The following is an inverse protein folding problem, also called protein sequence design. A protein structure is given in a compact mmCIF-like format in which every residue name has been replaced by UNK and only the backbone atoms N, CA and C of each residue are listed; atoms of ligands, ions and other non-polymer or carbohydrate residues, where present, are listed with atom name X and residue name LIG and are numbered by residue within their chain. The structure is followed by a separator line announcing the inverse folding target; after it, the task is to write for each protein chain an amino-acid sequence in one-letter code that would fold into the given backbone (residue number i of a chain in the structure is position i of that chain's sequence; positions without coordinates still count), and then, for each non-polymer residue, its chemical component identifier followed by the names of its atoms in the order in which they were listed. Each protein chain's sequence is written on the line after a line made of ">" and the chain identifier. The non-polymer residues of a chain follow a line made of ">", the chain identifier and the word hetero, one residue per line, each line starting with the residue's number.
data_IF_323546504947
#
_entry.id   IF_323546504947
#
_cell.length_a   1.000
_cell.length_b   1.000
_cell.length_c   1.000
_cell.angle_alpha   90.00
_cell.angle_beta   90.00
_cell.angle_gamma   90.00
#
_symmetry.space_group_name_H-M   'P 1'
#
loop_
_entity.id
_entity.type
_entity.pdbx_description
1 polymer ?
#
# COMPACT_ATOMS: atom_id res chain seq x y z
N UNK A 1 53.99 23.62 13.28
CA UNK A 1 53.16 22.76 14.41
C UNK A 1 51.70 22.82 14.40
N UNK A 2 50.85 22.30 13.61
CA UNK A 2 50.74 20.74 14.02
C UNK A 2 49.26 21.04 14.29
N UNK A 3 47.68 20.96 13.50
CA UNK A 3 46.96 19.88 13.12
C UNK A 3 45.98 19.22 14.48
N UNK A 4 45.09 20.24 14.77
CA UNK A 4 43.67 18.68 13.88
C UNK A 4 42.22 19.24 14.37
N UNK A 5 41.00 19.35 13.55
CA UNK A 5 40.52 18.16 13.25
C UNK A 5 39.26 17.58 13.86
N UNK A 6 38.28 18.39 13.83
CA UNK A 6 36.81 17.91 14.11
C UNK A 6 36.11 18.50 13.27
N UNK A 7 35.99 17.34 11.60
CA UNK A 7 34.60 17.50 11.00
C UNK A 7 33.48 16.71 12.16
N UNK A 8 32.80 17.94 11.91
CA UNK A 8 30.84 17.30 12.69
C UNK A 8 30.59 17.24 11.15
N UNK A 9 30.84 16.24 10.19
CA UNK A 9 30.07 15.37 9.36
C UNK A 9 29.86 14.16 9.63
N UNK A 10 28.14 13.75 10.52
CA UNK A 10 27.85 12.52 10.59
C UNK A 10 26.60 12.75 11.14
N UNK A 11 26.39 12.09 10.09
CA UNK A 11 24.88 11.64 10.11
C UNK A 11 23.42 12.34 9.87
N UNK A 12 23.22 13.48 9.36
CA UNK A 12 21.87 13.47 8.70
C UNK A 12 21.22 11.52 8.53
N UNK A 13 20.83 11.40 9.72
CA UNK A 13 19.81 10.35 9.18
C UNK A 13 18.85 10.50 8.29
N UNK A 14 18.87 10.26 6.76
CA UNK A 14 17.42 10.84 6.45
C UNK A 14 16.71 10.20 6.40
N UNK A 15 15.44 10.98 6.98
CA UNK A 15 13.73 10.32 7.55
C UNK A 15 13.72 8.74 7.09
N UNK A 16 12.88 7.96 8.00
CA UNK A 16 12.49 7.01 7.49
C UNK A 16 11.73 7.25 6.32
N UNK A 17 11.80 6.38 5.47
CA UNK A 17 11.40 6.12 3.90
C UNK A 17 9.65 5.09 4.04
N UNK A 18 8.72 5.31 3.75
CA UNK A 18 7.35 4.72 4.06
C UNK A 18 6.64 4.60 2.52
N UNK A 19 6.75 3.44 2.49
CA UNK A 19 6.49 2.33 1.17
C UNK A 19 5.06 2.16 1.09
N UNK A 20 3.78 1.75 0.49
CA UNK A 20 2.87 1.30 0.32
C UNK A 20 2.37 0.33 -0.98
N UNK A 21 2.63 -1.01 -0.92
CA UNK A 21 2.01 -1.48 -2.50
C UNK A 21 0.82 -1.76 -2.19
N UNK A 22 0.10 -1.17 -3.20
CA UNK A 22 -1.27 -1.63 -3.93
C UNK A 22 -1.47 -2.24 -4.83
N UNK A 23 -3.04 -3.08 -4.75
CA UNK A 23 -3.44 -3.98 -5.77
C UNK A 23 -4.46 -4.86 -5.66
N UNK A 24 -4.58 -5.57 -6.29
CA UNK A 24 -5.84 -6.29 -6.71
C UNK A 24 -5.24 -7.96 -5.53
N UNK A 25 -6.30 -8.43 -5.29
CA UNK A 25 -5.97 -10.15 -4.54
C UNK A 25 -5.06 -10.71 -5.83
N UNK A 26 -4.00 -11.58 -5.36
CA UNK A 26 -3.60 -12.17 -6.29
C UNK A 26 -1.99 -11.37 -7.40
N UNK A 27 -2.08 -10.02 -7.11
CA UNK A 27 -1.57 -9.74 -7.85
C UNK A 27 0.16 -9.51 -8.13
N UNK A 28 0.58 -10.18 -6.93
CA UNK A 28 2.14 -10.39 -6.68
C UNK A 28 2.62 -9.15 -5.98
N UNK A 29 1.82 -9.01 -4.59
CA UNK A 29 2.06 -7.80 -3.65
C UNK A 29 2.96 -8.33 -2.79
N UNK A 30 2.53 -9.14 -1.98
CA UNK A 30 3.42 -9.69 -0.75
C UNK A 30 4.46 -10.34 -1.20
N UNK A 31 4.72 -10.93 -2.39
CA UNK A 31 5.89 -11.66 -3.12
C UNK A 31 7.06 -10.26 -3.87
N UNK A 32 6.74 -9.03 -4.45
CA UNK A 32 7.24 -8.10 -4.42
C UNK A 32 7.59 -7.53 -3.23
N UNK A 33 7.14 -7.31 -2.14
CA UNK A 33 7.67 -6.94 -0.92
C UNK A 33 8.71 -8.00 -0.40
N UNK A 34 8.42 -9.20 0.11
CA UNK A 34 9.62 -10.33 -0.23
C UNK A 34 10.81 -10.10 -0.63
N UNK A 35 10.64 -9.77 -2.17
CA UNK A 35 11.90 -10.20 -2.86
C UNK A 35 12.64 -8.61 -2.57
N UNK A 36 11.83 -7.65 -2.68
CA UNK A 36 12.44 -6.59 -2.07
C UNK A 36 13.33 -6.42 -0.95
N UNK A 37 12.52 -6.68 0.33
CA UNK A 37 13.29 -6.96 1.52
C UNK A 37 14.88 -7.51 1.61
N UNK A 38 14.55 -8.78 0.96
CA UNK A 38 15.41 -10.12 0.46
C UNK A 38 16.43 -9.15 0.56
N UNK A 39 16.75 -8.07 -0.80
CA UNK A 39 18.10 -7.39 -1.27
C UNK A 39 17.97 -6.49 -0.76
N UNK A 40 17.17 -5.64 -0.20
CA UNK A 40 17.31 -4.34 0.77
C UNK A 40 16.69 -4.19 2.22
N UNK A 41 17.70 -5.32 2.94
CA UNK A 41 17.30 -5.25 4.31
C UNK A 41 17.18 -3.97 5.34
N UNK A 42 17.55 -2.60 4.86
CA UNK A 42 17.47 -1.71 5.45
C UNK A 42 15.21 -1.61 5.45
N UNK A 43 14.65 -2.20 5.10
CA UNK A 43 13.38 -2.32 5.30
C UNK A 43 12.26 -3.25 5.71
N UNK A 44 11.54 -2.63 6.62
CA UNK A 44 10.49 -4.00 7.52
C UNK A 44 9.47 -4.00 6.40
N UNK A 45 9.03 -5.10 6.33
CA UNK A 45 7.67 -5.58 5.47
C UNK A 45 6.76 -5.18 6.88
N UNK A 46 5.95 -4.91 6.89
CA UNK A 46 4.39 -4.97 7.65
C UNK A 46 3.11 -5.45 6.54
N UNK A 47 3.15 -6.85 7.67
CA UNK A 47 1.83 -7.74 6.63
C UNK A 47 0.86 -7.21 6.93
N UNK A 48 0.13 -7.24 5.93
CA UNK A 48 -1.42 -7.39 4.89
C UNK A 48 -2.19 -7.27 6.62
N UNK A 49 -3.01 -5.97 6.89
CA UNK A 49 -3.77 -5.99 8.05
C UNK A 49 -4.76 -6.76 8.73
N UNK A 50 -5.12 -7.60 7.34
CA UNK A 50 -6.00 -9.35 7.70
C UNK A 50 -5.53 -10.03 8.54
N UNK A 51 -3.94 -9.83 8.40
CA UNK A 51 -3.25 -10.82 9.00
C UNK A 51 -3.34 -10.57 10.55
N UNK A 52 -2.99 -9.25 11.00
CA UNK A 52 -3.28 -8.42 12.36
C UNK A 52 -4.21 -9.01 12.86
N UNK A 53 -5.41 -8.82 12.15
CA UNK A 53 -6.71 -9.08 12.61
C UNK A 53 -7.12 -10.36 13.00
N UNK A 54 -6.72 -11.37 11.89
CA UNK A 54 -6.42 -12.96 12.29
C UNK A 54 -5.80 -13.01 13.44
N UNK A 55 -4.57 -12.83 13.80
CA UNK A 55 -3.77 -12.64 14.97
C UNK A 55 -4.87 -12.90 16.37
N UNK A 56 -5.43 -11.64 16.11
CA UNK A 56 -6.32 -11.20 17.50
C UNK A 56 -7.80 -12.13 17.67
N UNK A 57 -7.78 -12.93 16.72
CA UNK A 57 -9.25 -13.60 16.54
C UNK A 57 -10.69 -13.45 16.07
N UNK A 58 -10.13 -12.03 14.85
CA UNK A 58 -11.44 -11.79 14.09
C UNK A 58 -11.46 -12.47 12.88
N UNK A 59 -12.74 -13.39 13.24
CA UNK A 59 -12.82 -14.43 12.10
C UNK A 59 -13.66 -13.59 10.67
N UNK A 60 -13.19 -13.71 9.69
CA UNK A 60 -13.52 -13.12 8.09
C UNK A 60 -14.06 -14.35 7.69
N UNK A 61 -15.14 -13.45 6.98
CA UNK A 61 -16.00 -14.69 6.17
C UNK A 61 -15.77 -15.31 5.42
N UNK A 62 -16.98 -16.34 4.66
CA UNK A 62 -16.14 -17.31 3.77
C UNK A 62 -15.98 -16.20 2.17
N UNK A 63 -16.94 -15.23 2.24
CA UNK A 63 -17.19 -14.62 1.20
C UNK A 63 -16.64 -13.10 1.53
N UNK A 64 -16.14 -12.31 0.69
CA UNK A 64 -15.68 -11.09 1.27
C UNK A 64 -17.02 -10.04 1.42
N UNK A 65 -17.16 -9.40 2.59
CA UNK A 65 -18.34 -8.12 2.80
C UNK A 65 -17.77 -6.82 3.21
N UNK A 66 -18.45 -5.85 3.39
CA UNK A 66 -18.50 -5.06 3.64
C UNK A 66 -17.82 -4.57 4.86
N UNK A 67 -18.64 -5.23 6.05
CA UNK A 67 -17.58 -5.26 7.26
C UNK A 67 -16.22 -5.84 7.22
N UNK A 68 -15.92 -6.80 6.47
CA UNK A 68 -14.43 -8.09 6.69
C UNK A 68 -13.57 -6.19 5.88
N UNK A 69 -13.92 -5.54 4.94
CA UNK A 69 -13.48 -4.30 4.67
C UNK A 69 -13.27 -3.19 5.33
N UNK A 70 -14.34 -2.82 5.87
CA UNK A 70 -14.22 -1.83 7.38
C UNK A 70 -12.99 -1.63 7.93
N UNK A 71 -13.05 -3.24 8.53
CA UNK A 71 -12.25 -3.69 9.72
C UNK A 71 -10.65 -3.73 9.06
N UNK A 72 -10.77 -3.87 8.02
CA UNK A 72 -9.02 -4.23 7.38
C UNK A 72 -8.63 -2.75 6.90
N UNK A 73 -9.70 -1.95 6.60
CA UNK A 73 -9.68 -0.37 6.26
C UNK A 73 -9.24 0.28 7.54
N UNK A 74 -9.62 -0.17 8.99
CA UNK A 74 -9.19 0.71 9.77
C UNK A 74 -7.96 0.24 10.27
N UNK A 75 -7.83 -0.60 10.37
CA UNK A 75 -6.33 -1.54 10.76
C UNK A 75 -5.07 -0.92 9.87
N UNK A 76 -5.46 -0.99 8.52
CA UNK A 76 -4.33 -0.69 8.01
C UNK A 76 -4.11 1.02 8.32
N UNK A 77 -4.96 1.68 8.04
CA UNK A 77 -4.87 3.03 8.71
C UNK A 77 -4.28 3.51 10.12
N UNK A 78 -4.37 2.54 11.22
CA UNK A 78 -4.18 2.29 12.21
C UNK A 78 -2.18 1.59 11.99
N UNK A 79 -2.23 0.74 11.59
CA UNK A 79 -0.75 0.31 10.98
C UNK A 79 0.15 1.40 10.63
N UNK A 80 -0.20 2.02 9.48
CA UNK A 80 0.39 3.22 9.10
C UNK A 80 0.65 4.39 9.63
N UNK A 81 -0.18 4.81 10.66
CA UNK A 81 -0.24 5.65 11.42
C UNK A 81 0.67 5.35 12.74
N UNK A 82 0.88 4.09 13.47
CA UNK A 82 1.16 4.08 14.67
C UNK A 82 2.88 3.46 13.88
N UNK A 83 3.40 2.81 13.01
CA UNK A 83 4.56 2.30 12.89
C UNK A 83 5.22 3.79 12.23
N UNK A 84 4.91 5.12 12.98
CA UNK A 84 5.41 6.11 12.19
C UNK A 84 6.95 6.16 12.70
N UNK A 85 7.40 5.24 13.87
CA UNK A 85 8.83 5.50 14.42
C UNK A 85 9.93 5.07 13.42
N UNK A 86 11.20 5.94 13.12
CA UNK A 86 12.41 5.50 12.30
C UNK A 86 12.85 4.80 11.45
N UNK A 87 12.32 3.97 11.35
CA UNK A 87 12.51 2.74 9.96
C UNK A 87 12.34 2.70 8.64
N UNK A 88 12.55 2.21 7.84
CA UNK A 88 12.25 2.62 6.52
C UNK A 88 11.05 1.14 6.51
N UNK A 89 9.84 1.64 6.10
CA UNK A 89 8.71 0.18 6.08
C UNK A 89 8.06 0.28 4.92
N UNK A 90 7.60 -0.68 4.44
CA UNK A 90 7.14 -1.09 3.38
C UNK A 90 5.50 -2.19 4.19
N UNK A 91 4.24 -1.28 3.85
CA UNK A 91 2.74 -1.95 3.96
C UNK A 91 2.24 -2.69 2.74
N UNK A 92 2.46 -4.32 3.40
CA UNK A 92 1.56 -4.47 2.18
C UNK A 92 0.09 -4.26 2.45
N UNK A 93 -0.29 -3.57 1.39
CA UNK A 93 -1.35 -2.77 1.34
C UNK A 93 -1.94 -1.65 1.56
N UNK A 94 -1.92 -0.82 0.93
CA UNK A 94 -2.90 0.99 1.14
C UNK A 94 -4.06 1.02 1.53
N UNK A 95 -4.58 1.87 2.24
CA UNK A 95 -6.16 2.18 2.38
C UNK A 95 -6.57 2.03 1.03
N UNK A 96 -6.06 2.61 0.12
CA UNK A 96 -6.92 2.40 -1.20
C UNK A 96 -6.91 0.68 -1.90
N UNK A 97 -6.78 0.30 -1.29
CA UNK A 97 -6.76 -1.13 -1.91
C UNK A 97 -8.10 -1.79 -1.19
N UNK A 98 -8.72 -1.22 0.23
CA UNK A 98 -9.90 -1.54 0.57
C UNK A 98 -11.12 -0.69 0.26
N UNK A 99 -10.79 0.72 0.16
CA UNK A 99 -11.32 2.04 -0.76
C UNK A 99 -12.60 1.51 -2.11
N UNK A 100 -11.31 0.78 -2.88
CA UNK A 100 -12.09 -0.04 -4.11
C UNK A 100 -12.64 -1.25 -3.70
N UNK A 101 -12.39 -2.01 -2.61
CA UNK A 101 -12.95 -3.13 -2.32
C UNK A 101 -14.47 -2.67 -2.08
N UNK A 102 -14.56 -2.23 -0.63
CA UNK A 102 -15.60 -1.13 -0.43
C UNK A 102 -16.83 -0.95 -1.18
N UNK A 103 -16.09 0.03 -2.47
CA UNK A 103 -17.16 0.34 -3.16
C UNK A 103 -17.88 -0.55 -4.04
N UNK A 104 -17.13 -1.33 -4.34
CA UNK A 104 -17.72 -2.50 -5.41
C UNK A 104 -18.43 -3.82 -4.96
N UNK A 105 -17.99 -4.12 -3.69
CA UNK A 105 -18.89 -5.30 -2.47
C UNK A 105 -20.07 -4.52 -2.00
N UNK A 106 -20.09 -3.04 -1.56
CA UNK A 106 -21.36 -2.42 -1.14
C UNK A 106 -22.46 -2.55 -2.75
N UNK A 107 -21.61 -2.15 -3.90
CA UNK A 107 -22.60 -1.74 -4.43
C UNK A 107 -23.29 -3.02 -5.03
N UNK A 108 -22.38 -4.77 -5.00
CA UNK A 108 -23.31 -5.79 -5.07
C UNK A 108 -24.25 -5.75 -3.87
N UNK A 109 -24.21 -5.50 -2.82
CA UNK A 109 -24.82 -5.73 -1.82
C UNK A 109 -26.26 -4.22 -1.95
N UNK A 110 -26.10 -3.76 -2.48
CA UNK A 110 -27.30 -3.06 -3.17
C UNK A 110 -27.22 -1.68 -3.00
N UNK A 111 -26.09 -0.65 -2.17
CA UNK A 111 -25.84 0.34 -1.87
C UNK A 111 -24.12 0.84 -2.32
N UNK A 112 -24.46 2.23 -1.91
CA UNK A 112 -23.15 2.87 -1.85
C UNK A 112 -22.39 3.21 -0.47
N UNK A 113 -21.43 2.76 -1.10
CA UNK A 113 -20.38 3.18 0.40
C UNK A 113 -19.34 4.16 -0.08
N UNK A 114 -19.57 5.17 1.04
CA UNK A 114 -18.33 6.48 0.62
C UNK A 114 -17.79 6.67 2.15
N UNK A 115 -16.08 6.81 2.39
CA UNK A 115 -15.30 7.29 3.08
C UNK A 115 -16.04 9.05 3.52
N UNK A 116 -16.63 8.93 4.88
CA UNK A 116 -17.42 10.27 5.35
C UNK A 116 -16.11 10.62 6.73
N UNK A 117 -17.08 12.41 6.29
CA UNK A 117 -15.62 12.67 8.12
C UNK A 117 -14.52 11.95 8.75
N UNK A 118 -15.01 11.33 9.72
CA UNK A 118 -13.80 11.03 10.82
C UNK A 118 -12.86 9.94 10.38
N UNK A 119 -13.33 9.30 9.13
CA UNK A 119 -13.28 8.19 8.46
C UNK A 119 -11.81 8.50 7.34
N UNK A 120 -12.99 9.44 7.02
CA UNK A 120 -11.94 10.02 5.02
C UNK A 120 -10.91 10.77 5.96
N UNK A 121 -10.85 11.79 7.25
CA UNK A 121 -10.08 12.38 7.87
C UNK A 121 -8.72 11.32 8.14
N UNK A 122 -9.49 10.29 8.55
CA UNK A 122 -8.22 9.48 8.86
C UNK A 122 -7.52 8.98 7.66
N UNK A 123 -7.91 8.43 7.31
CA UNK A 123 -7.61 7.48 5.53
C UNK A 123 -6.66 8.51 5.35
N UNK A 124 -6.92 10.20 5.23
CA UNK A 124 -5.80 10.97 4.18
C UNK A 124 -4.80 11.33 5.29
N UNK A 125 -4.85 11.33 6.34
CA UNK A 125 -3.64 11.16 7.54
C UNK A 125 -2.19 9.94 6.92
N UNK A 126 -2.96 9.18 6.77
CA UNK A 126 -2.23 7.69 6.87
C UNK A 126 -1.98 7.72 5.13
N UNK A 127 -2.52 8.13 4.09
CA UNK A 127 -2.12 8.11 2.98
C UNK A 127 -1.02 9.32 3.01
N UNK A 128 -1.22 10.36 3.46
CA UNK A 128 0.01 11.45 3.75
C UNK A 128 1.03 10.96 4.61
N UNK A 129 1.27 9.75 5.13
CA UNK A 129 2.41 9.73 6.04
C UNK A 129 3.17 9.11 4.75
N UNK A 130 3.08 8.18 4.10
CA UNK A 130 3.63 7.57 3.01
C UNK A 130 4.09 8.28 1.98
N UNK A 131 5.17 7.97 1.86
CA UNK A 131 6.08 8.78 0.56
C UNK A 131 5.36 7.96 -1.07
N UNK A 132 5.88 7.17 -1.03
CA UNK A 132 5.32 6.10 -2.26
C UNK A 132 4.31 5.10 -1.82
N UNK A 133 3.58 4.95 -3.31
CA UNK A 133 2.77 4.14 -3.31
C UNK A 133 2.79 3.47 -4.34
N UNK A 134 3.40 2.02 -4.53
CA UNK A 134 3.86 1.43 -5.02
C UNK A 134 1.99 0.17 -5.99
N UNK A 135 1.84 0.83 -6.89
CA UNK A 135 0.54 0.09 -7.86
C UNK A 135 1.20 -0.76 -8.72
N UNK A 136 0.43 -1.96 -8.49
CA UNK A 136 1.17 -3.45 -9.11
C UNK A 136 -0.52 -3.26 -9.91
N UNK A 137 -0.89 -2.75 -11.35
CA UNK A 137 -1.54 -3.02 -12.05
C UNK A 137 -1.97 -4.36 -12.51
N UNK A 138 -3.31 -4.39 -12.77
CA UNK A 138 -4.13 -5.67 -13.72
C UNK A 138 -3.28 -6.16 -15.26
N UNK A 139 -2.50 -6.64 -15.84
CA UNK A 139 -1.89 -6.35 -17.18
C UNK A 139 -3.00 -7.40 -18.16
N UNK A 140 -3.04 -7.40 -19.31
CA UNK A 140 -3.73 -8.35 -20.26
C UNK A 140 -2.58 -8.43 -21.65
N UNK A 141 -2.29 -9.97 -21.07
CA UNK A 141 -3.00 -11.13 -20.74
C UNK A 141 -2.74 -10.93 -19.39
N UNK A 142 -3.39 -11.65 -18.26
CA UNK A 142 -2.92 -11.33 -17.24
C UNK A 142 -1.84 -12.58 -16.68
N UNK A 143 -0.83 -11.98 -16.45
CA UNK A 143 0.56 -12.47 -15.50
C UNK A 143 0.14 -13.66 -14.75
N UNK A 144 -0.70 -13.93 -13.84
CA UNK A 144 -1.29 -14.98 -13.35
C UNK A 144 -1.59 -16.39 -13.86
N UNK A 145 -1.31 -16.92 -14.18
CA UNK A 145 -1.43 -18.52 -14.74
C UNK A 145 -2.65 -19.56 -14.44
N UNK A 146 -3.07 -19.16 -12.68
CA UNK A 146 -3.72 -20.12 -11.74
C UNK A 146 -5.11 -19.68 -11.70
N UNK A 147 -6.01 -20.32 -11.76
CA UNK A 147 -7.25 -19.82 -10.69
C UNK A 147 -7.07 -19.03 -9.59
N UNK A 148 -7.63 -17.86 -10.13
CA UNK A 148 -8.07 -16.74 -8.78
C UNK A 148 -8.92 -17.18 -8.47
N UNK A 149 -9.29 -16.81 -6.94
CA UNK A 149 -10.81 -17.06 -6.29
C UNK A 149 -11.44 -15.52 -6.76
N UNK A 150 -12.63 -15.58 -6.81
CA UNK A 150 -13.50 -14.28 -7.27
C UNK A 150 -12.95 -13.46 -8.64
N UNK A 151 -12.47 -13.86 -10.00
CA UNK A 151 -11.94 -13.57 -11.26
C UNK A 151 -12.72 -12.33 -11.66
N UNK A 152 -14.05 -12.17 -11.05
CA UNK A 152 -14.82 -10.69 -11.55
C UNK A 152 -14.38 -9.64 -10.67
N UNK A 153 -14.68 -10.13 -9.07
CA UNK A 153 -14.42 -8.93 -7.91
C UNK A 153 -12.79 -8.64 -8.56
N UNK A 154 -11.83 -9.31 -8.79
CA UNK A 154 -10.39 -8.87 -8.80
C UNK A 154 -10.40 -8.14 -10.12
N UNK A 155 -11.13 -8.18 -11.16
CA UNK A 155 -10.98 -7.02 -12.25
C UNK A 155 -11.61 -5.93 -12.03
N UNK A 156 -13.00 -6.02 -11.17
CA UNK A 156 -13.58 -4.54 -11.08
C UNK A 156 -13.33 -3.70 -9.91
N UNK A 157 -12.04 -4.38 -8.82
CA UNK A 157 -11.22 -3.84 -8.31
C UNK A 157 -10.34 -3.29 -8.74
N UNK A 158 -9.51 -3.83 -9.83
CA UNK A 158 -8.36 -3.30 -10.01
C UNK A 158 -8.48 -2.19 -11.07
N UNK A 159 -10.01 -2.23 -11.61
CA UNK A 159 -10.53 -0.82 -12.91
C UNK A 159 -10.39 0.63 -11.77
N UNK A 160 -11.71 0.01 -10.39
CA UNK A 160 -11.97 0.80 -9.49
C UNK A 160 -10.57 1.80 -9.04
N UNK A 161 -9.23 0.67 -8.30
CA UNK A 161 -8.15 1.18 -8.16
C UNK A 161 -7.39 2.24 -9.46
N UNK A 162 -7.91 2.04 -10.38
CA UNK A 162 -7.15 2.78 -11.22
C UNK A 162 -7.79 3.80 -11.42
N UNK A 163 -9.31 4.05 -11.79
CA UNK A 163 -10.12 4.73 -11.73
C UNK A 163 -9.61 6.00 -10.25
N UNK A 164 -9.72 5.51 -9.05
CA UNK A 164 -9.38 6.43 -8.02
C UNK A 164 -8.12 7.25 -8.02
N UNK A 165 -7.18 6.04 -8.05
CA UNK A 165 -5.66 6.68 -8.88
C UNK A 165 -5.39 7.89 -9.55
N UNK A 166 -6.22 7.67 -10.90
CA UNK A 166 -5.90 8.97 -11.99
C UNK A 166 -6.86 10.02 -11.66
N UNK A 167 -7.93 9.99 -10.98
CA UNK A 167 -8.39 11.03 -10.63
C UNK A 167 -8.70 11.75 -9.07
N UNK A 168 -7.91 11.27 -8.48
CA UNK A 168 -8.13 11.12 -6.94
C UNK A 168 -9.00 11.58 -5.96
N UNK A 169 -9.78 10.74 -6.32
CA UNK A 169 -11.47 10.91 -6.24
C UNK A 169 -11.65 11.19 -4.82
N UNK A 170 -11.12 10.53 -3.70
CA UNK A 170 -10.95 11.90 -2.81
C UNK A 170 -10.11 12.49 -1.79
N UNK A 171 -9.68 12.88 -3.05
CA UNK A 171 -8.24 14.11 -2.74
C UNK A 171 -7.35 13.57 -1.27
N UNK A 172 -7.39 11.97 -1.76
CA UNK A 172 -6.17 11.32 -0.38
C UNK A 172 -5.00 11.77 -0.97
N UNK A 173 -4.36 11.81 -2.37
CA UNK A 173 -2.98 12.03 -2.84
C UNK A 173 -2.72 13.25 -3.21
N UNK A 174 -3.45 14.24 -2.97
CA UNK A 174 -3.15 15.75 -2.76
C UNK A 174 -1.68 16.04 -1.54
N UNK A 175 -1.59 15.20 -0.85
CA UNK A 175 -1.19 15.65 0.62
C UNK A 175 0.37 15.14 0.15
N UNK A 176 0.79 14.54 -1.00
CA UNK A 176 2.10 14.51 -1.67
C UNK A 176 2.59 12.98 -1.77
N UNK A 177 1.96 12.12 -1.08
CA UNK A 177 2.39 11.08 -1.55
C UNK A 177 2.21 10.68 -2.84
N UNK A 178 3.51 9.49 -3.65
CA UNK A 178 3.74 9.75 -5.03
C UNK A 178 3.10 8.58 -5.54
N UNK A 179 2.60 8.35 -6.57
CA UNK A 179 1.82 6.71 -6.99
C UNK A 179 2.91 6.59 -8.03
N UNK A 180 3.45 5.52 -8.11
CA UNK A 180 4.14 4.69 -9.02
C UNK A 180 3.42 3.42 -9.64
N UNK A 181 3.51 3.25 -10.51
CA UNK A 181 2.75 2.07 -11.23
C UNK A 181 4.01 0.81 -11.24
N UNK A 182 4.06 0.33 -11.38
CA UNK A 182 4.89 -1.19 -11.25
C UNK A 182 4.63 -2.50 -12.25
N UNK A 183 5.05 -2.42 -13.55
CA UNK A 183 4.74 -4.03 -14.26
C UNK A 183 6.05 -4.38 -14.47
N UNK A 184 6.16 -5.48 -15.41
CA UNK A 184 6.73 -6.37 -15.60
C UNK A 184 7.02 -7.17 -15.06
N UNK A 185 8.66 -8.50 -15.69
CA UNK A 185 8.69 -9.61 -14.13
C UNK A 185 8.96 -9.21 -12.84
N UNK A 186 9.06 -10.31 -12.51
CA UNK A 186 9.64 -10.46 -10.95
C UNK A 186 10.40 -9.18 -10.69
N UNK A 187 11.50 -9.66 -10.93
CA UNK A 187 12.80 -9.14 -11.28
C UNK A 187 12.72 -7.56 -11.59
N UNK A 188 12.08 -7.10 -12.68
CA UNK A 188 11.73 -5.98 -13.24
C UNK A 188 11.01 -5.10 -12.35
N UNK A 189 10.19 -5.83 -11.14
CA UNK A 189 9.13 -4.86 -10.53
C UNK A 189 9.78 -4.72 -9.53
N UNK A 190 11.13 -5.48 -8.95
CA UNK A 190 11.70 -5.16 -8.16
C UNK A 190 13.11 -4.18 -8.00
N UNK A 191 13.42 -4.08 -9.19
CA UNK A 191 14.00 -2.93 -9.98
C UNK A 191 13.62 -1.82 -9.90
N UNK A 192 11.56 -1.24 -10.47
CA UNK A 192 11.47 -0.33 -10.12
C UNK A 192 11.11 0.62 -9.22
N UNK A 193 10.74 -0.43 -8.39
CA UNK A 193 10.35 -0.47 -6.87
C UNK A 193 11.57 0.21 -6.53
N UNK A 194 12.74 -0.41 -6.44
CA UNK A 194 13.88 0.25 -5.84
C UNK A 194 14.36 1.56 -6.31
N UNK A 195 14.04 1.87 -7.71
CA UNK A 195 14.15 3.06 -7.95
C UNK A 195 13.35 4.00 -7.70
N UNK A 196 12.07 3.77 -6.93
CA UNK A 196 11.21 4.70 -6.63
C UNK A 196 11.60 4.82 -4.99
N UNK A 197 11.95 3.77 -4.42
CA UNK A 197 12.32 3.61 -3.33
C UNK A 197 13.85 5.01 -2.98
N UNK A 198 14.48 4.85 -4.11
CA UNK A 198 15.96 5.84 -3.82
C UNK A 198 15.68 7.58 -4.55
N UNK A 199 14.48 7.33 -4.91
CA UNK A 199 13.87 8.53 -5.22
C UNK A 199 13.95 9.87 -4.26
N UNK A 200 13.87 10.92 -4.42
CA UNK A 200 13.90 12.32 -3.58
C UNK A 200 12.37 12.12 -3.16
N UNK A 201 11.90 12.47 -1.68
CA UNK A 201 10.87 12.19 -0.81
C UNK A 201 10.19 13.26 -1.41
N UNK A 202 9.01 13.47 -0.89
CA UNK A 202 7.61 14.51 -0.91
C UNK A 202 8.68 15.78 -0.32
N UNK A 203 8.31 16.69 -0.65
CA UNK A 203 9.29 17.72 0.22
C UNK A 203 8.66 18.39 1.09
#
# INVERSE_FOLDING_TARGET
>A
MSSSGSAADAHRHDAPMRIAVTGTHGSGKTTLIEDFVATHPAYEAVAEPYWRLAERGIAFSAKPTVADFEAQLAESCRLILDEARGENVIFDRCPLDFLAYLDIVSTDEGFEWLPQGRLLTRITRAVETLDRIIFIPLTQPDEIPTTIEHPILRRRVDARLKAMIRGDEFGVLAGGARVAEVTGTREERVERMAAEAASTRKP
#
